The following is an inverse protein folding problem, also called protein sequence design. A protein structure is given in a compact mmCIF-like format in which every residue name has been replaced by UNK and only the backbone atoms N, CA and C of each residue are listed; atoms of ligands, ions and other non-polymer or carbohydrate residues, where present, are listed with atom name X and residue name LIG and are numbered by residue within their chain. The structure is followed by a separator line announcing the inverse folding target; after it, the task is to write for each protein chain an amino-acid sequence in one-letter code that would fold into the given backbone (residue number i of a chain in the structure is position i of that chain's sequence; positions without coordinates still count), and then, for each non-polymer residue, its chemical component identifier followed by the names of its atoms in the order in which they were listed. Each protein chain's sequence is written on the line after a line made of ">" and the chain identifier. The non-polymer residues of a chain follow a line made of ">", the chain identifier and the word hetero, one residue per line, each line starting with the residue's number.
data_IF_196735029015
#
_entry.id   IF_196735029015
#
_cell.length_a   1.000
_cell.length_b   1.000
_cell.length_c   1.000
_cell.angle_alpha   90.00
_cell.angle_beta   90.00
_cell.angle_gamma   90.00
#
_symmetry.space_group_name_H-M   'P 1'
#
loop_
_entity.id
_entity.type
_entity.pdbx_description
1 polymer ?
#
# COMPACT_ATOMS: atom_id res chain seq x y z
N UNK A 1 -2.66 6.10 12.00
CA UNK A 1 -1.39 5.60 10.86
C UNK A 1 -0.33 4.93 11.68
N UNK A 2 -0.77 4.96 13.08
CA UNK A 2 0.57 4.78 13.80
C UNK A 2 1.02 2.93 13.23
N UNK A 3 0.21 1.95 13.46
CA UNK A 3 0.73 0.50 12.95
C UNK A 3 1.05 0.50 11.57
N UNK A 4 1.12 1.78 10.56
CA UNK A 4 2.17 0.85 8.99
C UNK A 4 3.68 1.85 9.67
N UNK A 5 3.97 2.78 10.72
CA UNK A 5 5.17 2.93 11.25
C UNK A 5 6.34 1.59 11.80
N UNK A 6 5.30 0.78 12.20
CA UNK A 6 5.75 -0.19 12.54
C UNK A 6 5.56 -1.52 12.03
N UNK A 7 5.06 -1.64 10.67
CA UNK A 7 5.17 -2.66 9.58
C UNK A 7 6.05 -2.49 8.37
N UNK A 8 7.53 -3.14 8.43
CA UNK A 8 8.14 -2.85 7.01
C UNK A 8 7.55 -2.69 5.21
N UNK A 9 8.47 -2.22 4.82
CA UNK A 9 7.94 -2.61 3.57
C UNK A 9 7.69 -4.22 2.96
N UNK A 10 8.84 -4.55 3.12
CA UNK A 10 8.78 -5.95 2.91
C UNK A 10 7.73 -6.82 3.88
N UNK A 11 7.47 -6.80 4.58
CA UNK A 11 5.56 -7.39 5.41
C UNK A 11 5.04 -6.76 4.40
N UNK A 12 4.75 -5.76 4.01
CA UNK A 12 3.64 -5.20 2.61
C UNK A 12 3.45 -5.95 1.76
N UNK A 13 4.85 -6.28 1.09
CA UNK A 13 5.23 -7.22 -0.35
C UNK A 13 5.10 -8.42 0.22
N UNK A 14 5.26 -9.17 1.28
CA UNK A 14 5.28 -10.81 1.55
C UNK A 14 3.36 -10.61 1.40
N UNK A 15 2.56 -9.62 2.42
CA UNK A 15 1.37 -9.69 2.60
C UNK A 15 0.92 -9.90 1.24
N UNK A 16 0.84 -8.63 -0.01
CA UNK A 16 0.70 -8.58 -1.36
C UNK A 16 0.80 -9.79 -2.24
N UNK A 17 1.79 -10.57 -1.83
CA UNK A 17 1.95 -12.13 -2.85
C UNK A 17 1.03 -13.02 -2.34
N UNK A 18 0.80 -13.07 -0.94
CA UNK A 18 -0.30 -14.04 -0.72
C UNK A 18 -1.92 -13.31 -0.17
N UNK A 19 -2.02 -12.23 -1.66
CA UNK A 19 -3.98 -11.85 -1.21
C UNK A 19 -4.35 -12.22 -2.25
N UNK A 20 -5.60 -12.57 -2.05
CA UNK A 20 -6.41 -12.85 -3.07
C UNK A 20 -7.77 -11.73 -2.58
N UNK A 21 -7.77 -11.37 -4.61
CA UNK A 21 -8.97 -10.45 -4.33
C UNK A 21 -8.45 -8.72 -4.59
N UNK A 22 -8.92 -7.99 -5.25
CA UNK A 22 -8.86 -6.63 -5.45
C UNK A 22 -9.09 -6.10 -4.35
N UNK A 23 -10.12 -5.75 -3.64
CA UNK A 23 -9.84 -4.67 -2.21
C UNK A 23 -8.99 -4.73 -1.80
N UNK A 24 -8.17 -6.22 -1.00
CA UNK A 24 -6.97 -6.44 0.12
C UNK A 24 -5.78 -6.15 -0.61
N UNK A 25 -5.50 -6.26 -1.98
CA UNK A 25 -4.29 -6.17 -3.16
C UNK A 25 -4.38 -4.12 -2.80
N UNK A 26 -5.43 -3.74 -3.89
CA UNK A 26 -5.42 -2.25 -3.23
C UNK A 26 -5.04 -1.56 -2.31
N UNK A 27 -5.28 -1.90 -0.78
CA UNK A 27 -5.02 -1.41 0.55
C UNK A 27 -3.46 -1.49 0.75
N UNK A 28 -3.28 -2.62 0.29
CA UNK A 28 -1.44 -3.02 0.76
C UNK A 28 -0.78 -2.33 -0.24
N UNK A 29 -1.02 -2.29 -1.48
CA UNK A 29 -0.12 -0.64 -2.49
C UNK A 29 -0.46 0.72 -2.10
N UNK A 30 -1.49 0.94 -1.53
CA UNK A 30 -1.61 2.03 -1.04
C UNK A 30 -0.78 2.11 0.54
N UNK A 31 -0.59 1.02 0.87
CA UNK A 31 0.16 0.96 2.56
C UNK A 31 2.02 1.45 1.84
N UNK A 32 2.47 0.48 0.85
CA UNK A 32 3.36 0.58 0.38
C UNK A 32 3.94 2.08 -0.46
N UNK A 33 2.69 2.72 -1.03
CA UNK A 33 2.92 3.89 -1.90
C UNK A 33 3.41 5.07 -0.26
N UNK A 34 2.28 5.11 0.42
CA UNK A 34 2.71 6.07 1.64
C UNK A 34 3.95 5.21 2.27
N UNK A 35 4.40 4.67 2.56
CA UNK A 35 5.94 3.89 3.26
C UNK A 35 7.03 4.65 2.21
N UNK A 36 6.45 4.45 1.01
CA UNK A 36 7.65 5.00 0.24
C UNK A 36 8.03 6.90 -0.05
N UNK A 37 6.60 7.45 0.50
CA UNK A 37 6.67 8.74 0.55
C UNK A 37 6.03 9.22 -0.49
N UNK A 38 5.27 8.38 -1.17
CA UNK A 38 4.25 8.86 -2.27
C UNK A 38 2.92 9.51 -1.22
N UNK A 39 2.53 10.49 -1.86
CA UNK A 39 1.63 10.96 -1.17
C UNK A 39 0.06 10.76 -1.44
N UNK A 40 -1.06 11.03 -0.55
CA UNK A 40 -2.09 10.79 -1.11
C UNK A 40 -2.64 11.27 -2.67
N UNK A 41 -1.95 12.49 -2.75
CA UNK A 41 -2.44 13.26 -3.94
C UNK A 41 -1.99 12.34 -5.35
N UNK A 42 -0.58 11.76 -5.05
CA UNK A 42 0.32 11.13 -6.26
C UNK A 42 -0.56 9.52 -5.99
N UNK A 43 -1.00 9.20 -4.59
CA UNK A 43 -1.68 7.76 -5.30
C UNK A 43 -3.08 8.16 -5.82
N UNK A 44 -3.76 8.85 -5.54
CA UNK A 44 -4.89 9.37 -6.25
C UNK A 44 -5.05 9.41 -8.03
N UNK A 45 -3.90 10.49 -8.24
CA UNK A 45 -3.32 10.41 -9.64
C UNK A 45 -3.14 9.11 -10.59
N UNK A 46 -2.54 8.05 -9.95
CA UNK A 46 -2.39 6.68 -10.00
C UNK A 46 -3.61 5.67 -10.20
N UNK A 47 -4.97 6.09 -9.74
CA UNK A 47 -6.18 5.39 -9.54
C UNK A 47 -7.42 5.75 -10.19
N UNK A 48 -6.57 7.08 -11.39
CA UNK A 48 -7.70 7.62 -12.65
C UNK A 48 -7.55 7.25 -13.71
N UNK A 49 -6.39 6.72 -13.51
CA UNK A 49 -5.78 5.89 -15.23
C UNK A 49 -6.25 4.87 -15.41
#
# INVERSE_FOLDING_TARGET
>A
MDHLDEISVEELQDALDNVDGNKPTQRLLAAIAYKNGVTQTELAEWHDT
#
